data_IF_271515776051
#
_entry.id   IF_271515776051
#
_cell.length_a   1.000
_cell.length_b   1.000
_cell.length_c   1.000
_cell.angle_alpha   90.00
_cell.angle_beta   90.00
_cell.angle_gamma   90.00
#
_symmetry.space_group_name_H-M   'P 1'
#
loop_
_entity.id
_entity.type
_entity.pdbx_description
1 polymer ?
#
# COMPACT_ATOMS: atom_id res chain seq x y z
N UNK A 1 21.95 -17.05 -18.53
CA UNK A 1 21.88 -17.81 -17.23
C UNK A 1 22.03 -15.96 -16.27
N UNK A 2 22.92 -15.64 -16.99
CA UNK A 2 23.57 -14.19 -16.70
C UNK A 2 22.47 -13.35 -16.66
N UNK A 3 21.37 -13.40 -17.98
CA UNK A 3 20.33 -12.93 -18.47
C UNK A 3 19.25 -12.55 -17.71
N UNK A 4 19.05 -13.88 -16.86
CA UNK A 4 17.70 -13.66 -16.01
C UNK A 4 18.61 -13.42 -14.64
N UNK A 5 19.87 -13.57 -14.44
CA UNK A 5 20.01 -13.02 -13.10
C UNK A 5 19.88 -11.23 -13.05
N UNK A 6 20.19 -10.93 -14.07
CA UNK A 6 20.42 -9.42 -14.07
C UNK A 6 18.73 -9.46 -14.54
N UNK A 7 18.30 -9.98 -15.40
CA UNK A 7 16.27 -9.49 -15.31
C UNK A 7 15.92 -9.20 -13.96
N UNK A 8 15.98 -10.69 -12.78
CA UNK A 8 15.84 -10.19 -11.90
C UNK A 8 15.91 -9.33 -10.73
N UNK A 9 17.29 -8.91 -10.93
CA UNK A 9 17.75 -8.18 -10.22
C UNK A 9 17.31 -6.54 -9.98
N UNK A 10 17.00 -6.15 -11.73
CA UNK A 10 16.66 -5.15 -12.44
C UNK A 10 15.11 -5.31 -11.72
N UNK A 11 14.27 -5.93 -11.96
CA UNK A 11 13.30 -6.45 -11.50
C UNK A 11 12.63 -6.03 -9.82
N UNK A 12 13.67 -6.80 -9.09
CA UNK A 12 13.63 -6.03 -7.90
C UNK A 12 13.99 -4.95 -7.47
N UNK A 13 14.97 -4.26 -8.09
CA UNK A 13 15.09 -2.23 -8.03
C UNK A 13 13.90 -2.07 -8.72
N UNK A 14 13.27 -1.82 -9.62
CA UNK A 14 12.10 -1.52 -9.69
C UNK A 14 11.19 -1.62 -8.98
N UNK A 15 10.74 -2.91 -8.53
CA UNK A 15 9.96 -3.18 -7.48
C UNK A 15 10.17 -2.32 -6.55
N UNK A 16 11.20 -2.22 -6.21
CA UNK A 16 11.67 -1.29 -4.57
C UNK A 16 11.11 -0.03 -4.41
N UNK A 17 11.60 0.17 -6.13
CA UNK A 17 11.28 1.67 -6.20
C UNK A 17 10.17 2.59 -6.68
N UNK A 18 8.87 1.30 -6.68
CA UNK A 18 7.77 1.35 -7.44
C UNK A 18 6.79 1.88 -5.44
N UNK A 19 7.43 0.79 -4.75
CA UNK A 19 7.27 0.87 -3.46
C UNK A 19 7.40 2.31 -2.82
N UNK A 20 8.41 2.27 -2.93
CA UNK A 20 8.53 3.34 -2.12
C UNK A 20 7.88 4.76 -2.42
N UNK A 21 7.82 5.02 -4.02
CA UNK A 21 7.06 6.02 -4.43
C UNK A 21 5.79 5.61 -4.24
N UNK A 22 5.04 4.73 -4.23
CA UNK A 22 3.86 4.80 -3.68
C UNK A 22 3.32 5.05 -1.85
N UNK A 23 4.36 4.42 -1.31
CA UNK A 23 4.27 5.02 -0.07
C UNK A 23 4.75 5.97 0.49
N UNK A 24 5.35 7.02 -0.46
CA UNK A 24 5.58 8.05 -0.05
C UNK A 24 4.20 9.12 -0.13
N UNK A 25 3.61 8.90 -0.96
CA UNK A 25 2.11 9.92 -0.66
C UNK A 25 1.42 9.49 0.17
N UNK A 26 1.61 8.36 0.71
CA UNK A 26 0.13 7.81 1.51
C UNK A 26 0.69 8.15 3.02
N UNK A 27 1.55 8.07 3.52
CA UNK A 27 1.68 9.15 4.63
C UNK A 27 1.32 10.11 4.84
N UNK A 28 1.80 11.44 4.26
CA UNK A 28 1.04 12.42 4.33
C UNK A 28 -0.63 12.46 4.05
N UNK A 29 -1.00 11.15 3.75
CA UNK A 29 -2.39 11.59 3.51
C UNK A 29 -3.27 11.34 4.64
N UNK A 30 -2.69 10.05 5.03
CA UNK A 30 -3.13 9.36 6.42
C UNK A 30 -2.45 10.48 7.30
N UNK A 31 -1.68 11.03 7.59
CA UNK A 31 -0.96 12.42 8.22
C UNK A 31 -2.29 13.21 8.60
N UNK A 32 -2.52 13.51 7.41
CA UNK A 32 -3.42 14.72 7.14
C UNK A 32 -4.99 14.38 7.58
N UNK A 33 -5.45 13.49 7.34
CA UNK A 33 -6.50 12.75 7.72
C UNK A 33 -6.86 12.38 8.96
N UNK A 34 -5.98 11.91 9.66
CA UNK A 34 -6.03 11.66 11.68
C UNK A 34 -6.02 13.41 11.52
N UNK A 35 -5.13 14.24 11.20
CA UNK A 35 -5.38 15.69 12.02
C UNK A 35 -6.92 16.15 11.63
N UNK A 36 -7.29 16.04 10.69
CA UNK A 36 -8.82 16.04 10.35
C UNK A 36 -9.43 16.12 11.66
N UNK A 37 -9.51 14.54 11.72
CA UNK A 37 -10.30 13.47 13.26
C UNK A 37 -10.13 14.24 14.06
N UNK A 38 -8.84 14.77 14.64
CA UNK A 38 -8.21 15.14 15.85
C UNK A 38 -9.01 16.65 15.96
N UNK A 39 -8.68 17.16 14.55
CA UNK A 39 -9.38 18.81 14.84
C UNK A 39 -11.09 19.20 14.83
N UNK A 40 -11.18 18.39 14.31
CA UNK A 40 -12.61 18.79 13.62
C UNK A 40 -14.09 18.09 13.88
N UNK A 41 -13.35 16.55 14.70
CA UNK A 41 -14.45 15.73 15.12
C UNK A 41 -15.35 16.18 16.20
N UNK A 42 -15.27 16.77 16.83
CA UNK A 42 -15.94 17.74 18.19
C UNK A 42 -16.55 18.71 17.31
N UNK A 43 -15.64 19.49 15.97
CA UNK A 43 -16.59 20.80 16.12
C UNK A 43 -17.95 20.30 14.61
N UNK A 44 -17.61 19.28 14.16
CA UNK A 44 -19.03 18.97 13.20
C UNK A 44 -20.07 18.53 14.61
N UNK A 45 -21.27 18.95 14.48
CA UNK A 45 -22.72 18.84 15.40
C UNK A 45 -22.80 17.83 14.30
N UNK A 46 -23.52 18.81 12.81
CA UNK A 46 -24.58 17.74 12.28
C UNK A 46 -23.87 16.31 11.11
N UNK A 47 -23.27 15.55 10.92
CA UNK A 47 -23.23 14.51 10.09
C UNK A 47 -21.56 14.07 10.93
N UNK A 48 -21.69 14.26 12.38
CA UNK A 48 -20.12 13.66 12.64
C UNK A 48 -20.28 12.52 12.74
N UNK A 49 -20.98 11.52 12.66
CA UNK A 49 -20.67 10.17 12.11
C UNK A 49 -20.42 10.05 10.90
N UNK A 50 -21.18 10.37 9.83
CA UNK A 50 -20.71 10.73 8.51
C UNK A 50 -19.24 10.85 8.29
N UNK A 51 -18.60 12.05 8.87
CA UNK A 51 -17.41 12.38 9.17
C UNK A 51 -16.26 11.64 9.36
N UNK A 52 -16.61 10.96 10.93
CA UNK A 52 -15.97 9.90 11.37
C UNK A 52 -16.06 8.50 10.47
N UNK A 53 -16.55 8.23 9.81
CA UNK A 53 -17.05 7.15 8.63
C UNK A 53 -16.23 7.25 7.63
N UNK A 54 -16.32 8.45 7.04
CA UNK A 54 -15.24 9.11 5.85
C UNK A 54 -14.19 9.13 6.47
N UNK A 55 -13.93 9.71 7.01
CA UNK A 55 -12.48 9.79 7.54
C UNK A 55 -11.88 8.52 7.72
N UNK A 56 -12.83 7.48 8.73
CA UNK A 56 -12.20 6.48 9.30
C UNK A 56 -12.06 5.50 7.72
N UNK A 57 -12.49 5.51 6.78
CA UNK A 57 -12.54 4.64 5.47
C UNK A 57 -11.38 5.26 5.28
N UNK A 58 -10.87 6.54 4.71
CA UNK A 58 -9.67 6.98 4.25
C UNK A 58 -8.54 6.30 4.71
N UNK A 59 -8.41 6.21 5.87
CA UNK A 59 -7.55 5.84 7.38
C UNK A 59 -7.46 4.19 6.75
N UNK A 60 -8.28 3.66 6.61
CA UNK A 60 -8.46 2.24 6.76
C UNK A 60 -7.38 1.59 4.90
N UNK A 61 -8.37 2.67 4.26
CA UNK A 61 -7.83 2.34 2.74
C UNK A 61 -6.05 3.01 2.45
N UNK A 62 -6.14 4.04 2.97
CA UNK A 62 -4.73 4.07 3.15
C UNK A 62 -3.62 2.70 3.65
N UNK A 63 -4.04 2.21 5.03
CA UNK A 63 -3.43 1.42 5.54
C UNK A 63 -3.22 0.30 4.38
N UNK A 64 -4.55 -0.10 4.11
CA UNK A 64 -4.33 -1.49 3.12
C UNK A 64 -3.42 -1.19 1.96
N UNK A 65 -3.70 -0.23 1.68
CA UNK A 65 -2.59 0.40 0.43
C UNK A 65 -1.22 -0.27 0.69
N UNK A 66 -0.82 0.63 1.88
CA UNK A 66 0.37 0.53 2.60
C UNK A 66 0.77 -0.83 2.78
N UNK A 67 -0.41 -1.85 3.53
CA UNK A 67 0.39 -3.27 3.39
C UNK A 67 0.58 -4.00 1.75
N UNK A 68 -0.27 -3.88 1.20
CA UNK A 68 0.33 -4.53 -0.19
C UNK A 68 0.75 -3.79 -0.68
N UNK A 69 1.18 -2.70 -0.69
CA UNK A 69 2.74 -2.41 -1.37
C UNK A 69 3.91 -2.61 -0.47
N UNK A 70 3.99 -3.50 0.76
CA UNK A 70 4.93 -3.70 1.85
C UNK A 70 5.20 -5.26 1.37
N UNK A 71 3.93 -6.09 1.40
CA UNK A 71 3.86 -7.11 0.50
C UNK A 71 4.19 -7.60 -0.85
N UNK A 72 4.32 -6.61 -2.04
CA UNK A 72 4.00 -6.68 -2.91
C UNK A 72 6.23 -6.38 -2.86
N UNK A 73 6.71 -5.60 -2.00
CA UNK A 73 7.86 -5.17 -1.81
C UNK A 73 8.64 -6.25 -1.36
N UNK A 74 8.11 -6.96 -0.56
CA UNK A 74 8.79 -8.50 0.36
C UNK A 74 8.67 -9.66 -0.84
N UNK A 75 7.81 -10.04 -1.70
CA UNK A 75 8.17 -10.50 -2.84
C UNK A 75 8.76 -10.14 -3.55
N UNK A 76 9.40 -8.97 -3.90
CA UNK A 76 9.99 -8.84 -4.99
C UNK A 76 11.36 -9.32 -4.53
N UNK A 77 12.03 -9.07 -3.33
CA UNK A 77 13.26 -9.30 -2.69
C UNK A 77 13.51 -10.42 -2.56
N UNK A 78 12.04 -11.90 -2.63
CA UNK A 78 12.73 -12.98 -2.42
C UNK A 78 13.75 -13.62 -3.33
N UNK A 79 14.85 -14.46 -2.95
CA UNK A 79 15.72 -14.42 -3.53
C UNK A 79 15.89 -15.73 -4.86
N UNK A 80 14.58 -16.35 -4.79
CA UNK A 80 13.98 -17.42 -6.24
C UNK A 80 13.93 -17.14 -6.99
N UNK A 81 14.68 -17.76 -8.22
CA UNK A 81 14.49 -17.17 -9.31
C UNK A 81 13.39 -17.55 -10.59
N UNK A 82 12.04 -17.78 -9.32
CA UNK A 82 10.80 -17.87 -10.51
C UNK A 82 9.79 -17.32 -9.72
N UNK A 83 10.33 -15.99 -9.96
CA UNK A 83 9.02 -14.82 -10.24
C UNK A 83 8.12 -15.06 -11.89
N UNK A 84 6.90 -15.49 -10.87
CA UNK A 84 5.94 -15.57 -12.55
C UNK A 84 4.89 -14.58 -11.89
N UNK A 85 4.75 -13.83 -13.30
CA UNK A 85 3.73 -12.79 -13.53
C UNK A 85 2.24 -13.42 -12.43
N UNK A 86 2.37 -14.36 -13.03
CA UNK A 86 0.54 -14.86 -12.36
C UNK A 86 0.79 -14.79 -10.74
N UNK A 87 1.95 -15.31 -9.93
CA UNK A 87 2.31 -15.26 -8.85
C UNK A 87 1.97 -13.91 -8.03
N UNK A 88 2.65 -12.79 -8.76
CA UNK A 88 2.31 -11.39 -8.54
C UNK A 88 0.53 -11.37 -8.50
N UNK A 89 0.44 -11.16 -9.74
CA UNK A 89 -1.39 -11.24 -9.65
C UNK A 89 -2.14 -11.38 -8.86
N UNK A 90 -1.79 -12.79 -8.43
CA UNK A 90 -2.64 -13.80 -7.29
C UNK A 90 -1.92 -13.47 -6.04
N UNK A 91 -0.85 -12.64 -5.75
CA UNK A 91 -0.55 -12.53 -4.75
C UNK A 91 -1.70 -10.97 -3.92
N UNK A 92 -1.50 -9.77 -5.25
CA UNK A 92 -2.27 -8.89 -5.17
C UNK A 92 -4.00 -9.34 -4.72
N UNK A 93 -4.33 -9.87 -5.90
CA UNK A 93 -5.92 -10.36 -5.45
C UNK A 93 -5.99 -10.90 -3.86
N UNK A 94 -5.09 -11.52 -3.63
CA UNK A 94 -5.54 -12.37 -2.06
C UNK A 94 -5.48 -11.17 -1.30
N UNK A 95 -4.39 -9.82 -1.38
CA UNK A 95 -4.26 -9.01 -0.39
C UNK A 95 -5.80 -7.83 -0.65
N UNK A 96 -6.36 -7.94 -1.74
CA UNK A 96 -7.46 -7.34 -2.10
C UNK A 96 -8.73 -7.96 -1.34
N UNK A 97 -8.49 -9.31 -1.40
CA UNK A 97 -9.57 -10.20 -0.74
C UNK A 97 -9.78 -10.36 0.72
N UNK A 98 -8.74 -10.27 1.35
CA UNK A 98 -8.51 -10.05 2.58
C UNK A 98 -8.48 -8.98 3.42
N UNK A 99 -9.63 -8.11 2.82
CA UNK A 99 -10.13 -6.84 3.56
C UNK A 99 -11.39 -7.12 4.15
#
# INVERSE_FOLDING_TARGET
>A
RQLLDQRQAAWSDVARRIAHEIKNPLTPIQLATERLQRRYARQIVEDGALFAELTGTIIRQVGDLRKMVDEFSSFARLPKPVFRQEDAVDLVRQALFLQ
#
